data_IF_419889043800
#
_entry.id   IF_419889043800
#
_cell.length_a   1.000
_cell.length_b   1.000
_cell.length_c   1.000
_cell.angle_alpha   90.00
_cell.angle_beta   90.00
_cell.angle_gamma   90.00
#
_symmetry.space_group_name_H-M   'P 1'
#
loop_
_entity.id
_entity.type
_entity.pdbx_description
1 polymer ?
#
# COMPACT_ATOMS: atom_id res chain seq x y z
N UNK A 1 -0.38 21.97 8.21
CA UNK A 1 -0.64 20.44 7.73
C UNK A 1 0.32 20.51 6.18
N UNK A 2 1.39 19.90 6.15
CA UNK A 2 2.18 19.48 4.43
C UNK A 2 1.54 18.08 4.07
N UNK A 3 1.04 18.08 2.84
CA UNK A 3 1.20 17.32 2.36
C UNK A 3 2.05 17.09 0.47
N UNK A 4 3.31 15.54 1.06
CA UNK A 4 4.36 15.59 -0.23
C UNK A 4 3.23 14.92 -1.26
N UNK A 5 3.21 15.13 -2.40
CA UNK A 5 2.33 14.10 -3.82
C UNK A 5 3.46 13.84 -4.23
N UNK A 6 4.22 12.68 -4.12
CA UNK A 6 5.04 12.18 -4.92
C UNK A 6 4.72 11.55 -6.63
N UNK A 7 5.78 11.97 -7.40
CA UNK A 7 5.01 11.74 -8.91
C UNK A 7 5.17 9.96 -9.20
N UNK A 8 4.36 9.86 -10.09
CA UNK A 8 4.22 8.49 -10.96
C UNK A 8 5.56 8.41 -11.36
N UNK A 9 6.31 7.09 -10.88
CA UNK A 9 7.56 6.40 -11.53
C UNK A 9 7.39 4.79 -11.31
N UNK A 10 8.26 4.39 -12.58
CA UNK A 10 7.83 2.88 -13.40
C UNK A 10 9.45 2.54 -12.46
N UNK A 11 8.80 1.56 -11.52
CA UNK A 11 10.21 1.44 -10.67
C UNK A 11 10.21 -0.20 -10.29
N UNK A 12 11.04 -1.05 -10.13
CA UNK A 12 10.92 -2.62 -9.68
C UNK A 12 10.52 -2.37 -8.27
N UNK A 13 9.26 -3.73 -8.26
CA UNK A 13 8.92 -3.97 -6.60
C UNK A 13 9.58 -3.68 -5.65
N UNK A 14 11.09 -4.09 -5.56
CA UNK A 14 11.71 -3.76 -4.96
C UNK A 14 11.93 -2.39 -4.41
N UNK A 15 12.09 -1.60 -5.72
CA UNK A 15 12.44 -0.16 -5.58
C UNK A 15 11.42 0.67 -5.21
N UNK A 16 9.90 0.42 -5.21
CA UNK A 16 8.55 0.55 -5.05
C UNK A 16 9.18 0.49 -3.93
N UNK A 17 8.55 -0.46 -3.21
CA UNK A 17 9.04 -1.27 -1.42
C UNK A 17 10.01 0.06 -0.53
N UNK A 18 10.82 -0.28 -1.29
CA UNK A 18 12.24 0.82 -0.50
C UNK A 18 11.51 2.76 -0.47
N UNK A 19 10.71 3.09 -1.85
CA UNK A 19 10.12 4.28 -1.50
C UNK A 19 9.18 4.49 -0.67
N UNK A 20 8.24 3.27 -0.71
CA UNK A 20 7.50 3.87 0.78
C UNK A 20 7.73 3.52 2.13
N UNK A 21 8.95 2.68 2.42
CA UNK A 21 9.65 2.19 3.59
C UNK A 21 9.95 4.04 3.93
N UNK A 22 10.84 4.86 2.61
CA UNK A 22 11.91 6.08 2.30
C UNK A 22 10.63 7.06 3.03
N UNK A 23 9.38 7.05 2.59
CA UNK A 23 8.62 8.23 2.61
C UNK A 23 7.43 8.11 4.17
N UNK A 24 7.98 6.96 4.69
CA UNK A 24 7.20 6.91 5.99
C UNK A 24 8.62 7.48 6.64
N UNK A 25 9.77 7.29 6.28
CA UNK A 25 10.94 8.11 7.72
C UNK A 25 10.64 9.51 7.16
N UNK A 26 10.28 9.99 5.99
CA UNK A 26 10.49 11.59 5.68
C UNK A 26 9.37 12.11 6.52
N UNK A 27 7.75 11.39 6.57
CA UNK A 27 7.14 11.70 7.45
C UNK A 27 6.71 11.58 8.53
N UNK A 28 8.14 10.65 9.84
CA UNK A 28 8.30 10.74 10.88
C UNK A 28 9.39 12.18 11.31
N UNK A 29 10.09 12.04 10.36
CA UNK A 29 10.94 13.32 10.11
C UNK A 29 10.71 14.51 10.57
N UNK A 30 9.78 15.02 9.15
CA UNK A 30 9.39 16.62 9.31
C UNK A 30 8.02 16.81 9.46
N UNK A 31 7.19 15.84 9.91
CA UNK A 31 5.73 15.88 10.48
C UNK A 31 4.83 15.83 9.06
N UNK A 32 4.63 15.13 8.23
CA UNK A 32 4.54 15.79 6.55
C UNK A 32 3.59 14.25 6.77
N UNK A 33 2.44 14.91 5.65
CA UNK A 33 1.62 13.55 5.01
C UNK A 33 2.42 13.20 3.76
N UNK A 34 3.08 12.27 3.33
CA UNK A 34 2.84 11.50 2.01
C UNK A 34 2.14 10.76 1.01
N UNK A 35 2.32 11.04 -0.33
CA UNK A 35 0.85 9.94 -0.73
C UNK A 35 1.85 9.87 -2.26
N UNK A 36 1.64 8.45 -2.70
CA UNK A 36 1.75 8.48 -3.80
C UNK A 36 0.88 7.26 -4.47
N UNK A 37 0.92 7.20 -6.04
CA UNK A 37 0.06 6.21 -6.39
C UNK A 37 1.28 6.06 -7.72
N UNK A 38 0.84 4.21 -7.98
CA UNK A 38 1.73 3.87 -8.88
C UNK A 38 1.21 2.25 -8.79
N UNK A 39 1.81 1.23 -9.72
CA UNK A 39 1.18 -0.13 -10.50
C UNK A 39 2.64 -0.69 -10.42
N UNK A 40 2.51 -1.78 -10.18
CA UNK A 40 3.15 -3.22 -10.72
C UNK A 40 2.48 -4.16 -11.15
N UNK A 41 3.00 -4.44 -12.09
CA UNK A 41 2.87 -5.59 -12.78
C UNK A 41 3.58 -6.75 -12.48
N UNK A 42 3.05 -8.08 -12.64
CA UNK A 42 3.38 -9.40 -12.47
C UNK A 42 4.21 -9.98 -11.27
N UNK A 43 3.35 -9.14 -9.59
CA UNK A 43 4.44 -9.04 -8.78
C UNK A 43 3.64 -9.76 -7.50
N UNK A 44 3.65 -10.63 -6.81
CA UNK A 44 3.25 -10.65 -5.34
C UNK A 44 3.91 -9.73 -4.02
N UNK A 45 3.70 -9.30 -3.28
CA UNK A 45 3.68 -8.34 -2.16
C UNK A 45 3.16 -9.43 -1.32
N UNK A 46 3.99 -9.39 -0.06
CA UNK A 46 3.52 -10.24 1.28
C UNK A 46 3.84 -9.21 2.33
N UNK A 47 2.99 -9.46 3.41
CA UNK A 47 2.56 -8.44 4.71
C UNK A 47 4.36 -8.85 5.01
N UNK A 48 4.44 -7.91 6.28
CA UNK A 48 5.71 -7.52 7.38
C UNK A 48 6.31 -8.88 8.33
N UNK A 49 4.81 -9.37 8.68
CA UNK A 49 4.80 -10.64 9.32
C UNK A 49 5.13 -11.84 8.70
N UNK A 50 4.25 -12.10 7.80
CA UNK A 50 4.36 -13.47 7.06
C UNK A 50 5.71 -14.06 7.15
N UNK A 51 5.81 -15.44 6.92
CA UNK A 51 7.36 -15.72 6.60
C UNK A 51 7.26 -16.31 5.36
N UNK A 52 7.99 -16.51 4.59
CA UNK A 52 8.07 -16.67 2.78
C UNK A 52 8.28 -18.04 3.44
N UNK A 53 8.65 -18.90 3.96
CA UNK A 53 8.66 -20.46 3.63
C UNK A 53 7.32 -20.81 3.90
N UNK A 54 6.56 -20.35 4.76
CA UNK A 54 5.38 -20.34 4.70
C UNK A 54 4.22 -19.94 3.39
N UNK A 55 4.77 -19.30 2.33
CA UNK A 55 4.25 -19.22 1.25
C UNK A 55 4.91 -19.56 -0.25
N UNK A 56 6.24 -19.85 0.16
CA UNK A 56 6.76 -20.37 -1.13
C UNK A 56 5.96 -21.25 -2.16
N UNK A 57 5.35 -22.71 -1.83
CA UNK A 57 4.70 -22.90 -2.65
C UNK A 57 3.97 -22.64 -3.48
N UNK A 58 2.69 -21.23 -3.01
CA UNK A 58 1.84 -21.01 -3.59
C UNK A 58 2.43 -19.81 -4.19
N UNK A 59 3.69 -19.08 -4.46
CA UNK A 59 4.26 -18.31 -5.24
C UNK A 59 4.98 -19.42 -6.52
N UNK A 60 5.58 -20.10 -5.94
CA UNK A 60 5.84 -21.26 -7.00
C UNK A 60 5.37 -21.94 -7.80
N UNK A 61 4.19 -22.52 -7.01
CA UNK A 61 3.27 -23.22 -8.09
C UNK A 61 2.82 -22.45 -9.10
N UNK A 62 2.49 -20.95 -8.49
CA UNK A 62 1.57 -20.11 -9.72
C UNK A 62 2.52 -19.50 -10.58
N UNK A 63 4.10 -19.80 -10.58
CA UNK A 63 5.08 -18.16 -11.24
C UNK A 63 5.39 -18.56 -12.51
N UNK A 64 5.24 -18.35 -13.88
CA UNK A 64 5.95 -18.25 -14.58
C UNK A 64 7.45 -17.27 -14.18
N UNK A 65 8.56 -17.32 -14.65
CA UNK A 65 9.38 -17.92 -14.48
C UNK A 65 10.13 -15.55 -14.48
N UNK A 66 9.08 -14.97 -14.82
CA UNK A 66 9.28 -13.33 -14.34
C UNK A 66 8.35 -12.98 -13.24
N UNK A 67 7.64 -13.58 -11.95
CA UNK A 67 7.04 -13.05 -11.48
C UNK A 67 8.03 -12.42 -10.33
N UNK A 68 7.80 -11.10 -10.10
CA UNK A 68 8.54 -10.69 -8.90
C UNK A 68 7.74 -10.95 -7.48
N UNK A 69 8.90 -10.80 -5.93
CA UNK A 69 8.00 -11.47 -4.99
C UNK A 69 8.96 -10.14 -4.52
N UNK A 70 8.05 -9.85 -3.61
CA UNK A 70 8.63 -8.39 -2.16
C UNK A 70 7.53 -8.38 -1.25
N UNK A 71 8.75 -7.99 -0.08
CA UNK A 71 7.79 -8.04 1.30
C UNK A 71 7.82 -6.59 1.31
N UNK A 72 6.23 -6.19 1.38
CA UNK A 72 5.81 -4.76 2.18
C UNK A 72 6.51 -4.51 3.76
N UNK A 73 6.65 -2.98 3.79
CA UNK A 73 6.58 -2.66 5.28
C UNK A 73 5.71 -2.83 6.02
N UNK A 74 4.48 -2.69 5.66
CA UNK A 74 3.33 -2.87 6.35
C UNK A 74 2.63 -4.49 6.33
N UNK A 75 1.86 -4.45 7.52
CA UNK A 75 1.20 -5.67 7.47
C UNK A 75 0.19 -6.41 6.39
N UNK A 76 -0.80 -7.26 6.85
CA UNK A 76 -1.51 -7.69 6.17
C UNK A 76 -1.58 -9.21 4.99
N UNK A 77 -1.91 -9.67 4.55
CA UNK A 77 -1.92 -11.04 3.33
C UNK A 77 -0.96 -10.58 2.36
N UNK A 78 -0.84 -12.02 2.02
CA UNK A 78 -0.21 -11.71 0.29
C UNK A 78 -1.19 -11.17 -0.98
N UNK A 79 -0.54 -10.50 -1.47
CA UNK A 79 -1.43 -9.95 -2.86
C UNK A 79 -0.63 -10.11 -4.31
N UNK A 80 -1.33 -10.48 -5.00
CA UNK A 80 -1.11 -10.61 -6.83
C UNK A 80 -1.52 -9.12 -7.57
N UNK A 81 -0.35 -8.67 -8.02
CA UNK A 81 -0.86 -7.28 -8.51
C UNK A 81 -0.27 -8.00 -9.88
N UNK A 82 -1.36 -6.84 -10.88
CA UNK A 82 -1.35 -7.24 -12.44
C UNK A 82 -1.85 -6.25 -13.07
N UNK A 83 -2.58 -5.68 -13.04
CA UNK A 83 -2.86 -4.12 -13.11
C UNK A 83 -3.89 -3.10 -12.32
N UNK A 84 -4.27 -3.60 -11.15
CA UNK A 84 -4.86 -2.59 -10.11
C UNK A 84 -3.54 -1.20 -9.88
N UNK A 85 -4.50 -0.20 -9.37
CA UNK A 85 -3.94 1.01 -8.83
C UNK A 85 -3.55 0.92 -7.99
N UNK A 86 -2.53 1.37 -7.29
CA UNK A 86 -1.41 1.29 -5.51
C UNK A 86 -1.53 2.61 -5.21
N UNK A 87 -2.00 3.04 -4.36
CA UNK A 87 -1.63 4.10 -3.49
C UNK A 87 -0.99 3.51 -1.81
N UNK A 88 0.12 4.90 -1.84
CA UNK A 88 0.61 4.38 -0.04
C UNK A 88 0.39 6.09 0.21
N UNK A 89 0.03 6.17 1.65
CA UNK A 89 0.09 7.28 2.34
C UNK A 89 0.77 6.88 3.51
N UNK A 90 1.70 7.78 3.74
CA UNK A 90 2.48 8.13 5.00
C UNK A 90 1.42 8.85 6.22
N UNK A 91 1.65 9.02 7.25
CA UNK A 91 0.61 9.39 8.16
C UNK A 91 1.83 10.26 9.29
N UNK A 92 1.88 11.19 9.73
CA UNK A 92 2.91 11.38 10.69
C UNK A 92 2.01 11.34 12.03
N UNK A 93 2.95 10.67 13.27
CA UNK A 93 2.39 10.49 14.37
C UNK A 93 1.70 11.69 15.21
N UNK A 94 1.88 12.88 15.11
CA UNK A 94 1.42 13.50 15.55
C UNK A 94 0.29 14.41 15.25
N UNK A 95 -0.33 13.11 14.10
CA UNK A 95 -1.66 13.46 13.73
C UNK A 95 -2.84 12.68 14.51
N UNK A 96 -3.67 13.53 14.34
CA UNK A 96 -4.78 12.11 15.07
C UNK A 96 -5.25 10.96 14.41
N UNK A 97 -5.38 11.03 13.24
CA UNK A 97 -5.45 9.24 12.35
C UNK A 97 -4.57 8.39 13.11
N UNK A 98 -3.40 8.80 13.48
CA UNK A 98 -2.15 8.05 13.74
C UNK A 98 -2.60 7.52 15.44
N UNK A 99 -3.65 7.68 15.76
CA UNK A 99 -3.93 7.42 17.13
C UNK A 99 -5.14 6.10 16.70
N UNK A 100 -6.15 6.48 15.84
CA UNK A 100 -6.92 5.38 15.19
C UNK A 100 -6.43 3.87 15.48
N UNK A 101 -7.51 3.10 16.40
CA UNK A 101 -7.34 1.80 15.70
C UNK A 101 -6.96 1.27 14.05
N UNK A 102 -6.60 0.12 13.80
CA UNK A 102 -6.04 -0.06 12.66
C UNK A 102 -7.57 -0.22 11.25
N UNK A 103 -8.67 -0.76 11.69
CA UNK A 103 -9.83 -0.15 11.14
C UNK A 103 -10.72 0.50 10.71
N UNK A 104 -10.60 1.58 11.66
CA UNK A 104 -11.20 2.67 11.94
C UNK A 104 -10.01 3.31 10.67
N UNK A 105 -8.80 3.48 11.11
CA UNK A 105 -8.21 4.02 10.24
C UNK A 105 -7.88 3.82 8.39
N UNK A 106 -8.09 2.62 8.38
CA UNK A 106 -8.40 1.77 7.36
C UNK A 106 -9.53 2.51 6.93
N UNK A 107 -11.04 2.70 7.16
CA UNK A 107 -12.13 3.10 7.22
C UNK A 107 -12.06 4.57 6.35
N UNK A 108 -11.33 5.46 7.45
CA UNK A 108 -11.79 6.87 7.65
C UNK A 108 -10.61 7.13 6.17
N UNK A 109 -9.69 6.49 5.71
CA UNK A 109 -8.74 6.64 4.30
C UNK A 109 -9.45 6.32 3.62
N UNK A 110 -10.28 5.05 3.18
CA UNK A 110 -10.67 4.59 2.10
C UNK A 110 -12.00 5.35 2.19
N UNK A 111 -12.72 5.85 2.97
CA UNK A 111 -14.20 6.97 2.41
C UNK A 111 -13.30 8.30 1.89
N UNK A 112 -12.17 8.73 2.11
CA UNK A 112 -11.88 9.72 1.62
C UNK A 112 -11.30 9.25 0.34
N UNK A 113 -10.88 8.53 -0.32
CA UNK A 113 -10.59 7.70 -2.00
C UNK A 113 -12.00 7.55 -2.31
N UNK A 114 -13.00 6.99 -1.67
CA UNK A 114 -14.21 7.02 -2.17
C UNK A 114 -14.87 8.81 -2.54
N UNK A 115 -15.23 9.16 -1.79
CA UNK A 115 -15.38 10.52 -2.12
C UNK A 115 -14.46 11.45 -3.58
N UNK A 116 -13.36 11.22 -3.68
CA UNK A 116 -12.46 11.67 -4.30
C UNK A 116 -12.93 10.88 -5.77
N UNK A 117 -13.09 10.01 -5.59
CA UNK A 117 -13.32 9.19 -6.87
C UNK A 117 -14.94 9.54 -7.29
N UNK A 118 -15.96 9.95 -6.29
CA UNK A 118 -17.31 9.80 -6.44
C UNK A 118 -17.15 11.71 -7.35
N UNK A 119 -16.45 12.23 -6.78
CA UNK A 119 -16.36 13.46 -7.03
C UNK A 119 -15.46 13.52 -8.39
N UNK A 120 -14.52 12.86 -9.22
CA UNK A 120 -14.14 12.48 -10.53
C UNK A 120 -15.22 11.72 -11.36
N UNK A 121 -16.75 11.76 -10.73
CA UNK A 121 -17.32 10.89 -11.35
C UNK A 121 -17.50 9.18 -11.53
N UNK A 122 -16.21 8.22 -10.83
CA UNK A 122 -16.21 7.15 -10.48
C UNK A 122 -17.22 6.68 -9.69
N UNK A 123 -18.17 6.17 -10.03
CA UNK A 123 -19.14 4.72 -8.73
C UNK A 123 -18.17 4.13 -8.22
N UNK A 124 -17.97 3.98 -7.06
CA UNK A 124 -16.94 2.63 -6.30
C UNK A 124 -17.60 2.28 -4.76
N UNK A 125 -17.40 1.00 -4.26
CA UNK A 125 -17.79 0.76 -3.16
C UNK A 125 -16.73 0.28 -2.21
N UNK A 126 -16.74 0.22 -0.95
CA UNK A 126 -15.29 -0.22 -0.22
C UNK A 126 -16.06 -1.75 0.40
N UNK A 127 -14.99 -2.25 -0.04
CA UNK A 127 -14.73 -3.93 0.48
C UNK A 127 -13.83 -3.89 1.39
N UNK A 128 -14.05 -4.11 2.63
CA UNK A 128 -13.40 -4.36 4.01
C UNK A 128 -13.34 -5.78 4.25
N UNK A 129 -13.68 -6.78 2.98
CA UNK A 129 -13.37 -8.46 3.34
C UNK A 129 -11.91 -8.27 2.92
N UNK A 130 -11.57 -7.57 2.49
CA UNK A 130 -9.75 -8.35 2.09
C UNK A 130 -9.52 -7.73 3.15
N UNK A 131 -9.33 -6.61 4.44
CA UNK A 131 -8.66 -6.39 5.00
C UNK A 131 -8.55 -7.64 6.16
N UNK A 132 -7.78 -8.38 5.78
CA UNK A 132 -7.15 -9.35 7.18
C UNK A 132 -6.06 -9.10 8.11
N UNK A 133 -6.89 -9.00 9.28
CA UNK A 133 -6.09 -8.49 10.37
C UNK A 133 -5.93 -9.67 11.09
#
# INVERSE_FOLDING_TARGET
MNLHIYPHLVLSAQEHMAFDEWMLLQSSTDGSFGLRVYRMDNTYTFGRNQKFSELEDHFLSNSDSEVQVVRRPTGGGSVYHSSDIIYALSIPRAHDLYSLKILDLYKAIHEMVLEALSNSGIKTVLNLSLIHI
#
